data_IF_352756900894
#
_entry.id   IF_352756900894
#
_cell.length_a   1.000
_cell.length_b   1.000
_cell.length_c   1.000
_cell.angle_alpha   90.00
_cell.angle_beta   90.00
_cell.angle_gamma   90.00
#
_symmetry.space_group_name_H-M   'P 1'
#
loop_
_entity.id
_entity.type
_entity.pdbx_description
1 polymer ?
#
# COMPACT_ATOMS: atom_id res chain seq x y z
N UNK A 1 -37.89 -13.83 -20.25
CA UNK A 1 -38.06 -13.40 -18.72
C UNK A 1 -35.97 -13.08 -18.43
N UNK A 2 -34.66 -13.77 -18.40
CA UNK A 2 -33.81 -13.51 -18.60
C UNK A 2 -32.99 -12.34 -18.94
N UNK A 3 -33.45 -12.16 -20.67
CA UNK A 3 -33.10 -10.70 -21.34
C UNK A 3 -33.80 -9.56 -20.96
N UNK A 4 -34.79 -9.48 -20.13
CA UNK A 4 -34.98 -8.45 -19.52
C UNK A 4 -34.01 -7.52 -18.16
N UNK A 5 -33.75 -9.05 -17.71
CA UNK A 5 -33.18 -8.53 -16.12
C UNK A 5 -31.57 -8.48 -16.48
N UNK A 6 -31.17 -8.55 -17.28
CA UNK A 6 -29.74 -8.45 -18.02
C UNK A 6 -29.68 -7.90 -19.42
N UNK A 7 -29.44 -6.43 -19.48
CA UNK A 7 -29.91 -5.40 -20.19
C UNK A 7 -28.52 -4.69 -20.69
N UNK A 8 -27.74 -4.69 -21.25
CA UNK A 8 -26.88 -3.54 -21.42
C UNK A 8 -27.02 -2.43 -21.30
N UNK A 9 -28.54 -1.63 -21.23
CA UNK A 9 -28.64 -0.52 -21.19
C UNK A 9 -28.64 0.00 -20.03
N UNK A 10 -29.04 -0.58 -18.49
CA UNK A 10 -29.03 -0.43 -17.26
C UNK A 10 -27.84 -0.65 -16.57
N UNK A 11 -27.46 -0.02 -15.66
CA UNK A 11 -26.39 -0.22 -14.94
C UNK A 11 -26.01 -1.19 -13.70
N UNK A 12 -25.11 -1.49 -13.21
CA UNK A 12 -24.56 -3.18 -12.76
C UNK A 12 -25.83 -2.98 -11.79
N UNK A 13 -25.69 -1.52 -10.92
CA UNK A 13 -26.25 -1.52 -9.51
C UNK A 13 -28.07 -1.90 -10.21
N UNK A 14 -28.79 -1.74 -10.47
CA UNK A 14 -29.85 -1.60 -11.32
C UNK A 14 -29.95 -3.00 -11.39
N UNK A 15 -29.37 -3.47 -12.46
CA UNK A 15 -29.78 -4.88 -12.67
C UNK A 15 -29.39 -5.92 -11.35
N UNK A 16 -28.83 -5.55 -10.26
CA UNK A 16 -28.37 -6.09 -9.11
C UNK A 16 -29.52 -6.47 -8.51
N UNK A 17 -30.47 -4.76 -7.85
CA UNK A 17 -31.16 -4.78 -7.80
C UNK A 17 -32.44 -5.48 -7.62
N UNK A 18 -32.82 -5.64 -9.07
CA UNK A 18 -33.79 -6.44 -9.62
C UNK A 18 -33.88 -8.57 -9.47
N UNK A 19 -32.67 -7.94 -9.23
CA UNK A 19 -31.90 -9.54 -8.99
C UNK A 19 -32.12 -9.75 -7.28
N UNK A 20 -31.80 -8.80 -6.63
CA UNK A 20 -31.76 -9.07 -5.36
C UNK A 20 -33.64 -9.27 -4.69
N UNK A 21 -34.27 -8.36 -5.36
CA UNK A 21 -35.47 -8.64 -5.18
C UNK A 21 -36.36 -10.03 -5.28
N UNK A 22 -35.55 -10.54 -6.80
CA UNK A 22 -36.32 -11.48 -7.15
C UNK A 22 -35.67 -13.05 -6.27
N UNK A 23 -34.22 -12.50 -5.42
CA UNK A 23 -33.64 -13.80 -4.67
C UNK A 23 -34.72 -13.42 -3.10
N UNK A 24 -34.72 -12.13 -2.44
CA UNK A 24 -36.13 -12.09 -1.46
C UNK A 24 -37.19 -12.73 -1.19
N UNK A 25 -37.85 -12.67 -2.82
CA UNK A 25 -38.93 -13.58 -2.49
C UNK A 25 -39.69 -14.94 -2.58
N UNK A 26 -38.26 -15.34 -2.71
CA UNK A 26 -37.69 -17.11 -2.92
C UNK A 26 -38.22 -17.31 -0.95
N UNK A 27 -39.32 -18.13 -0.82
CA UNK A 27 -39.34 -19.07 0.43
C UNK A 27 -38.49 -20.11 -0.11
N UNK A 28 -37.91 -20.74 0.87
CA UNK A 28 -37.59 -21.82 1.36
C UNK A 28 -37.93 -23.00 1.02
N UNK A 29 -39.63 -23.04 0.89
CA UNK A 29 -40.50 -24.35 0.18
C UNK A 29 -41.16 -23.91 -0.69
N UNK A 30 -40.20 -23.26 -1.85
CA UNK A 30 -40.98 -23.09 -3.05
C UNK A 30 -40.03 -23.14 -4.48
N UNK A 31 -39.91 -24.38 -5.42
CA UNK A 31 -39.63 -24.42 -6.28
C UNK A 31 -38.10 -24.60 -6.82
N UNK A 32 -37.29 -25.33 -7.44
CA UNK A 32 -36.44 -25.86 -8.18
C UNK A 32 -36.27 -24.41 -9.08
N UNK A 33 -37.20 -23.75 -10.01
CA UNK A 33 -37.19 -23.76 -11.19
C UNK A 33 -36.64 -21.90 -10.76
N UNK A 34 -37.03 -21.60 -9.52
CA UNK A 34 -37.14 -20.16 -9.51
C UNK A 34 -35.16 -19.87 -8.57
N UNK A 35 -35.00 -20.36 -8.43
CA UNK A 35 -33.29 -21.08 -7.69
C UNK A 35 -32.38 -21.02 -8.73
N UNK A 36 -32.85 -21.94 -9.61
CA UNK A 36 -32.21 -22.68 -11.08
C UNK A 36 -31.90 -20.80 -12.07
N UNK A 37 -33.40 -19.99 -11.96
CA UNK A 37 -32.96 -18.64 -12.10
C UNK A 37 -32.34 -18.01 -12.01
N UNK A 38 -32.21 -18.06 -10.43
CA UNK A 38 -31.51 -16.45 -9.61
C UNK A 38 -29.90 -17.50 -9.77
N UNK A 39 -29.24 -18.58 -10.11
CA UNK A 39 -28.63 -19.03 -10.48
C UNK A 39 -27.57 -18.87 -11.23
N UNK A 40 -28.87 -18.95 -12.62
CA UNK A 40 -27.88 -18.63 -13.75
C UNK A 40 -27.80 -16.87 -14.43
N UNK A 41 -29.29 -15.98 -13.28
CA UNK A 41 -29.18 -14.46 -14.14
C UNK A 41 -28.13 -14.03 -13.08
N UNK A 42 -27.55 -14.45 -11.93
CA UNK A 42 -26.13 -13.86 -11.01
C UNK A 42 -25.23 -14.66 -11.50
N UNK A 43 -25.13 -15.48 -12.22
CA UNK A 43 -23.76 -16.36 -12.68
C UNK A 43 -23.48 -15.30 -13.82
N UNK A 44 -24.58 -14.95 -15.05
CA UNK A 44 -24.58 -14.40 -16.21
C UNK A 44 -24.17 -12.51 -15.91
N UNK A 45 -24.92 -12.08 -14.88
CA UNK A 45 -24.02 -11.12 -14.51
C UNK A 45 -22.95 -10.93 -13.64
N UNK A 46 -22.56 -11.74 -12.66
CA UNK A 46 -21.13 -11.73 -12.16
C UNK A 46 -20.08 -12.25 -12.86
N UNK A 47 -20.11 -12.86 -14.29
CA UNK A 47 -19.32 -12.67 -15.36
C UNK A 47 -19.03 -11.23 -16.50
N UNK A 48 -20.29 -10.77 -16.40
CA UNK A 48 -20.74 -9.36 -16.94
C UNK A 48 -19.91 -8.20 -16.17
N UNK A 49 -19.79 -8.24 -14.79
CA UNK A 49 -18.79 -7.27 -14.28
C UNK A 49 -17.46 -7.85 -14.26
N UNK A 50 -17.42 -8.96 -13.73
CA UNK A 50 -16.51 -9.84 -14.03
C UNK A 50 -15.44 -9.19 -15.35
N UNK A 51 -15.81 -9.70 -16.26
CA UNK A 51 -15.51 -8.93 -17.53
C UNK A 51 -14.34 -7.82 -17.63
N UNK A 52 -15.51 -6.66 -17.08
CA UNK A 52 -15.17 -5.11 -17.09
C UNK A 52 -14.38 -5.00 -16.35
N UNK A 53 -14.62 -5.46 -14.84
CA UNK A 53 -13.39 -5.24 -14.38
C UNK A 53 -12.00 -5.84 -14.84
N UNK A 54 -12.04 -7.23 -15.46
CA UNK A 54 -10.68 -7.53 -15.54
C UNK A 54 -10.36 -7.15 -17.09
N UNK A 55 -10.45 -6.33 -17.64
CA UNK A 55 -10.27 -5.65 -18.92
C UNK A 55 -9.43 -4.35 -18.16
N UNK A 56 -10.03 -3.79 -16.86
CA UNK A 56 -9.10 -2.87 -16.19
C UNK A 56 -7.92 -3.39 -15.15
N UNK A 57 -8.12 -4.31 -15.27
CA UNK A 57 -7.21 -5.03 -13.77
C UNK A 57 -6.06 -5.30 -15.01
N UNK A 58 -6.25 -6.11 -16.18
CA UNK A 58 -5.10 -6.65 -17.32
C UNK A 58 -5.07 -6.44 -18.37
N UNK A 59 -5.41 -4.88 -18.97
CA UNK A 59 -5.68 -5.13 -20.35
C UNK A 59 -4.82 -5.65 -21.33
N UNK A 60 -4.15 -5.79 -20.82
CA UNK A 60 -3.00 -7.02 -22.33
C UNK A 60 -3.54 -8.08 -22.18
N UNK A 61 -4.25 -8.48 -21.54
CA UNK A 61 -5.05 -10.12 -22.03
C UNK A 61 -6.44 -9.73 -22.64
N UNK A 62 -7.14 -8.86 -22.38
CA UNK A 62 -8.47 -8.51 -22.98
C UNK A 62 -8.15 -7.11 -24.37
N UNK A 63 -7.50 -6.92 -24.01
CA UNK A 63 -7.34 -5.69 -25.17
C UNK A 63 -6.83 -6.25 -26.58
N UNK A 64 -7.65 -5.72 -27.69
CA UNK A 64 -7.27 -5.74 -29.15
C UNK A 64 -6.27 -4.48 -29.26
N UNK A 65 -5.00 -3.85 -29.67
CA UNK A 65 -4.01 -3.32 -29.02
C UNK A 65 -4.54 -2.00 -30.32
N UNK A 66 -5.24 -1.13 -30.03
CA UNK A 66 -5.69 0.29 -30.75
C UNK A 66 -4.51 0.70 -31.13
N UNK A 67 -4.78 1.28 -32.46
CA UNK A 67 -3.75 2.17 -33.80
C UNK A 67 -3.70 3.54 -32.47
N UNK A 68 -2.61 3.59 -31.78
CA UNK A 68 -2.52 4.82 -31.14
C UNK A 68 -2.04 3.88 -29.98
N UNK A 69 -0.57 4.69 -29.26
CA UNK A 69 0.61 4.06 -28.35
C UNK A 69 -0.29 4.35 -26.85
N UNK A 70 -1.40 4.92 -26.48
CA UNK A 70 -2.07 4.85 -25.22
C UNK A 70 -2.21 3.47 -24.60
N UNK A 71 -1.29 2.72 -23.33
CA UNK A 71 -1.29 1.97 -23.15
C UNK A 71 -2.13 1.84 -21.64
N UNK A 72 -3.46 1.54 -21.61
CA UNK A 72 -4.36 1.25 -20.69
C UNK A 72 -3.26 0.68 -19.44
N UNK A 73 -3.40 1.72 -18.45
CA UNK A 73 -2.71 1.42 -16.99
C UNK A 73 -3.24 0.12 -16.36
N UNK A 74 -3.09 -0.71 -15.70
CA UNK A 74 -3.46 -1.89 -14.76
C UNK A 74 -3.78 -1.13 -13.53
N UNK A 75 -4.43 -1.85 -12.75
CA UNK A 75 -5.29 -1.44 -11.67
C UNK A 75 -5.18 -2.51 -10.23
N UNK A 76 -4.82 -2.00 -9.48
CA UNK A 76 -4.66 -3.05 -8.26
C UNK A 76 -5.69 -2.47 -7.16
N UNK A 77 -6.27 -3.36 -6.39
CA UNK A 77 -6.90 -3.02 -5.25
C UNK A 77 -5.68 -3.68 -4.02
N UNK A 78 -6.08 -2.44 -2.98
CA UNK A 78 -4.75 -2.52 -1.71
C UNK A 78 -5.70 -1.63 -0.64
N UNK A 79 -5.17 -2.07 0.73
CA UNK A 79 -5.62 -1.42 2.15
C UNK A 79 -5.09 0.14 2.06
N UNK A 80 -6.34 1.21 2.11
CA UNK A 80 -5.53 2.43 2.34
C UNK A 80 -4.63 3.01 3.36
N UNK A 81 -3.87 3.62 3.13
CA UNK A 81 -2.82 3.36 4.45
C UNK A 81 -3.32 4.68 5.43
N UNK A 82 -3.34 5.31 6.41
CA UNK A 82 -3.90 6.21 6.92
C UNK A 82 -2.79 6.98 7.42
N UNK A 83 -2.20 7.95 7.21
CA UNK A 83 -1.08 8.96 7.96
C UNK A 83 -0.85 9.21 9.43
N UNK A 84 -2.72 9.47 9.77
CA UNK A 84 -2.86 10.45 10.87
C UNK A 84 -3.30 9.18 12.35
N UNK A 85 -3.25 8.11 12.06
CA UNK A 85 -3.43 6.79 13.07
C UNK A 85 -2.64 6.67 13.69
N UNK A 86 -1.82 7.68 14.65
CA UNK A 86 -1.43 7.93 16.00
C UNK A 86 -2.69 7.82 16.54
N UNK A 87 -3.37 6.81 17.13
CA UNK A 87 -4.20 6.44 18.29
C UNK A 87 -3.48 5.66 19.31
N UNK A 88 -2.47 6.84 20.00
CA UNK A 88 -1.77 6.65 21.54
C UNK A 88 -2.36 5.98 22.43
N UNK A 89 -3.63 5.00 21.88
CA UNK A 89 -4.24 4.22 23.47
C UNK A 89 -4.93 3.40 23.09
N UNK A 90 -4.64 2.45 22.00
CA UNK A 90 -4.66 1.55 21.84
C UNK A 90 -3.77 0.74 21.00
N UNK A 91 -3.10 -0.62 20.80
CA UNK A 91 -2.58 -1.52 20.24
C UNK A 91 -3.19 -1.53 19.19
N UNK A 92 -3.07 -1.67 17.99
CA UNK A 92 -3.38 -2.27 16.61
C UNK A 92 -4.09 -3.80 17.05
N UNK A 93 -5.39 -4.16 17.36
CA UNK A 93 -5.62 -5.44 17.75
C UNK A 93 -4.89 -6.28 16.76
N UNK A 94 -4.31 -7.01 17.52
CA UNK A 94 -2.94 -8.59 17.20
C UNK A 94 -4.09 -9.30 16.17
N UNK A 95 -5.49 -8.85 16.24
CA UNK A 95 -6.34 -9.75 14.81
C UNK A 95 -7.04 -8.46 14.72
N UNK A 96 -7.08 -7.96 13.75
CA UNK A 96 -8.27 -6.79 12.91
C UNK A 96 -9.44 -7.26 13.46
N UNK A 97 -10.82 -7.42 14.33
CA UNK A 97 -11.20 -8.38 14.36
C UNK A 97 -12.47 -7.89 13.30
N UNK A 98 -12.78 -9.11 12.63
CA UNK A 98 -13.67 -8.25 11.18
C UNK A 98 -14.69 -7.43 11.71
N UNK A 99 -14.49 -6.15 10.87
CA UNK A 99 -15.89 -5.15 10.96
C UNK A 99 -16.45 -5.66 10.33
N UNK A 100 -17.58 -6.11 10.71
CA UNK A 100 -18.82 -6.22 10.00
C UNK A 100 -19.61 -5.33 8.96
N UNK A 101 -18.96 -3.72 9.02
CA UNK A 101 -19.45 -2.91 8.11
C UNK A 101 -18.10 -3.15 6.55
N UNK A 102 -18.96 -2.92 5.90
CA UNK A 102 -18.08 -2.85 4.33
C UNK A 102 -17.31 -1.91 4.55
N UNK A 103 -16.09 -2.44 3.69
CA UNK A 103 -15.02 -0.88 3.85
C UNK A 103 -15.64 0.15 2.63
N UNK A 104 -15.11 0.94 3.31
CA UNK A 104 -15.37 2.14 1.78
C UNK A 104 -14.14 1.98 0.61
N UNK A 105 -14.56 1.78 -0.56
CA UNK A 105 -13.72 1.97 -1.72
C UNK A 105 -13.59 3.22 -2.31
N UNK A 106 -12.49 3.19 -2.13
CA UNK A 106 -11.97 4.77 -3.08
C UNK A 106 -11.33 4.11 -4.51
N UNK A 107 -11.33 5.14 -5.74
CA UNK A 107 -10.23 4.84 -6.48
C UNK A 107 -9.66 6.22 -7.13
N UNK A 108 -8.01 5.94 -7.62
CA UNK A 108 -7.69 6.78 -7.99
C UNK A 108 -8.21 7.72 -8.68
N UNK A 109 -7.79 9.17 -8.61
CA UNK A 109 -8.66 10.22 -9.99
C UNK A 109 -7.87 9.90 -11.10
N UNK A 110 -6.49 9.45 -11.44
CA UNK A 110 -5.41 8.59 -12.65
C UNK A 110 -6.83 8.52 -13.42
N UNK A 111 -7.60 7.08 -12.71
CA UNK A 111 -8.63 6.23 -13.42
C UNK A 111 -9.56 7.23 -13.81
N UNK A 112 -9.83 7.49 -15.66
CA UNK A 112 -11.13 7.84 -15.96
C UNK A 112 -12.31 7.71 -16.09
N UNK A 113 -12.42 6.11 -15.85
CA UNK A 113 -13.46 5.20 -15.60
C UNK A 113 -13.98 4.98 -14.14
N UNK A 114 -13.83 6.00 -13.12
CA UNK A 114 -13.73 5.18 -11.70
C UNK A 114 -14.93 4.79 -11.41
N UNK A 115 -16.32 5.37 -11.57
CA UNK A 115 -17.19 5.07 -11.33
C UNK A 115 -17.93 3.68 -11.95
N UNK A 116 -17.99 3.24 -13.06
CA UNK A 116 -18.34 2.11 -13.60
C UNK A 116 -17.35 0.79 -13.14
N UNK A 117 -15.88 1.02 -12.68
CA UNK A 117 -14.86 0.08 -12.28
C UNK A 117 -15.37 -0.26 -10.78
N UNK A 118 -16.02 0.74 -9.68
CA UNK A 118 -17.02 0.25 -8.50
C UNK A 118 -17.48 0.25 -8.86
N UNK A 119 -18.60 0.42 -9.59
CA UNK A 119 -20.10 -0.35 -9.67
C UNK A 119 -19.80 -1.82 -10.26
N UNK A 120 -18.96 -2.31 -11.24
CA UNK A 120 -18.83 -3.37 -11.46
C UNK A 120 -18.11 -3.74 -10.64
N UNK A 121 -17.30 -3.61 -9.86
CA UNK A 121 -16.09 -4.63 -8.77
C UNK A 121 -17.30 -5.00 -7.52
N UNK A 122 -18.44 -4.09 -7.10
CA UNK A 122 -19.13 -4.38 -5.86
C UNK A 122 -20.42 -4.86 -6.47
N UNK A 123 -20.49 -4.76 -7.48
CA UNK A 123 -21.97 -5.45 -8.11
C UNK A 123 -21.23 -7.15 -8.24
N UNK A 124 -20.07 -7.33 -8.66
CA UNK A 124 -19.68 -8.33 -8.70
C UNK A 124 -19.23 -9.68 -7.44
N UNK A 125 -18.46 -8.67 -5.98
CA UNK A 125 -18.54 -9.19 -4.86
C UNK A 125 -20.15 -9.31 -4.29
N UNK A 126 -20.98 -8.76 -4.53
CA UNK A 126 -22.80 -8.66 -4.39
C UNK A 126 -23.24 -10.25 -4.92
N UNK A 127 -22.88 -10.41 -6.11
CA UNK A 127 -23.12 -11.60 -7.09
C UNK A 127 -22.52 -12.47 -6.15
N UNK A 128 -21.11 -13.16 -6.32
CA UNK A 128 -20.47 -13.81 -5.48
C UNK A 128 -21.08 -14.10 -4.62
N UNK A 129 -21.30 -12.98 -3.25
CA UNK A 129 -21.45 -13.42 -2.14
C UNK A 129 -23.13 -14.16 -2.09
N UNK A 130 -23.96 -13.98 -3.04
CA UNK A 130 -25.46 -14.53 -3.35
C UNK A 130 -25.27 -16.07 -4.08
N UNK A 131 -23.98 -16.06 -4.68
CA UNK A 131 -24.25 -17.60 -5.05
C UNK A 131 -23.61 -18.64 -4.07
N UNK A 132 -22.85 -17.57 -3.02
CA UNK A 132 -22.33 -18.67 -2.05
C UNK A 132 -22.98 -18.26 -0.67
N UNK A 133 -24.35 -17.95 -0.69
CA UNK A 133 -25.44 -17.27 0.60
C UNK A 133 -25.92 -18.80 1.05
N UNK A 134 -26.14 -19.44 -0.01
CA UNK A 134 -27.39 -20.78 0.35
C UNK A 134 -26.26 -21.98 -0.16
N UNK A 135 -26.18 -23.15 0.29
CA UNK A 135 -25.36 -24.23 -0.01
C UNK A 135 -26.20 -25.03 -1.50
N UNK A 136 -26.81 -24.94 -1.39
CA UNK A 136 -27.76 -25.49 -2.78
C UNK A 136 -27.18 -24.53 -4.17
N UNK A 137 -27.26 -23.49 -4.29
CA UNK A 137 -26.71 -22.38 -5.28
C UNK A 137 -25.01 -22.50 -5.07
N UNK A 138 -24.65 -22.45 -4.35
CA UNK A 138 -22.70 -22.59 -3.83
C UNK A 138 -22.50 -24.16 -4.76
N UNK A 139 -23.36 -25.09 -4.26
CA UNK A 139 -23.25 -26.78 -4.59
C UNK A 139 -23.38 -26.47 -6.41
N UNK A 140 -24.28 -25.84 -7.05
CA UNK A 140 -24.81 -26.23 -8.31
C UNK A 140 -23.41 -24.78 -8.94
N UNK A 141 -23.16 -24.04 -7.96
CA UNK A 141 -22.65 -23.24 -8.95
C UNK A 141 -20.85 -23.40 -9.26
N UNK A 142 -20.55 -24.18 -8.03
CA UNK A 142 -19.17 -24.35 -8.27
C UNK A 142 -19.25 -26.12 -8.93
N UNK A 143 -20.20 -26.51 -8.92
CA UNK A 143 -20.56 -28.04 -9.89
C UNK A 143 -20.05 -26.94 -11.54
N UNK A 144 -20.90 -25.76 -11.72
CA UNK A 144 -20.84 -25.73 -13.21
C UNK A 144 -19.08 -24.58 -13.13
N UNK A 145 -18.68 -24.06 -12.36
CA UNK A 145 -17.38 -23.37 -12.57
C UNK A 145 -16.21 -24.53 -12.81
N UNK A 146 -16.41 -25.73 -12.15
CA UNK A 146 -15.47 -27.17 -12.41
C UNK A 146 -15.95 -27.56 -14.35
N UNK A 147 -17.20 -27.60 -14.42
CA UNK A 147 -17.21 -27.71 -15.88
C UNK A 147 -16.59 -26.97 -16.79
N UNK A 148 -16.78 -25.73 -16.44
CA UNK A 148 -15.77 -24.51 -17.26
C UNK A 148 -14.62 -23.90 -17.13
N UNK A 149 -13.97 -25.50 -16.44
CA UNK A 149 -12.46 -25.29 -16.07
C UNK A 149 -11.94 -23.83 -15.60
N UNK A 150 -12.65 -23.33 -14.96
CA UNK A 150 -12.82 -21.68 -13.80
C UNK A 150 -11.06 -21.51 -13.82
N UNK A 151 -10.76 -22.82 -13.20
CA UNK A 151 -9.20 -22.80 -12.30
C UNK A 151 -8.19 -22.31 -13.29
N UNK A 152 -8.69 -22.27 -14.23
CA UNK A 152 -7.40 -22.16 -15.50
C UNK A 152 -7.80 -20.36 -15.47
N UNK A 153 -8.38 -19.44 -15.02
CA UNK A 153 -8.88 -18.17 -15.56
C UNK A 153 -8.16 -17.00 -15.01
N UNK A 154 -6.80 -16.31 -15.43
CA UNK A 154 -6.40 -15.77 -14.75
C UNK A 154 -6.69 -14.75 -13.74
N UNK A 155 -7.61 -14.20 -14.76
CA UNK A 155 -8.88 -12.93 -14.20
C UNK A 155 -9.91 -13.16 -13.08
N UNK A 156 -10.46 -14.37 -12.69
CA UNK A 156 -11.02 -15.49 -12.19
C UNK A 156 -10.27 -14.75 -10.66
N UNK A 157 -8.86 -15.67 -10.49
CA UNK A 157 -7.85 -15.83 -9.72
C UNK A 157 -7.86 -14.07 -9.08
N UNK A 158 -7.43 -13.18 -10.15
CA UNK A 158 -7.52 -11.95 -9.81
C UNK A 158 -8.85 -11.56 -8.92
N UNK A 159 -9.88 -11.30 -9.02
CA UNK A 159 -10.69 -11.15 -8.89
C UNK A 159 -11.21 -11.54 -7.36
N UNK A 160 -10.80 -13.60 -7.01
CA UNK A 160 -10.66 -13.69 -5.45
C UNK A 160 -9.66 -13.40 -4.84
N UNK A 161 -8.73 -13.12 -5.41
CA UNK A 161 -7.57 -12.00 -4.52
C UNK A 161 -7.61 -11.18 -3.94
N UNK A 162 -8.63 -10.05 -5.08
CA UNK A 162 -8.85 -8.85 -4.62
C UNK A 162 -9.86 -8.49 -3.67
N UNK A 163 -11.09 -9.89 -4.05
CA UNK A 163 -12.36 -10.10 -2.90
C UNK A 163 -11.58 -10.33 -1.53
N UNK A 164 -10.89 -11.41 -1.38
CA UNK A 164 -10.75 -11.68 -0.43
C UNK A 164 -9.58 -10.47 0.55
N UNK A 165 -8.90 -9.44 0.06
CA UNK A 165 -8.30 -8.35 0.10
C UNK A 165 -9.27 -7.16 0.94
N UNK A 166 -10.47 -7.02 -0.14
CA UNK A 166 -11.76 -6.17 0.09
C UNK A 166 -12.57 -6.76 1.47
N UNK A 167 -12.21 -8.35 1.46
CA UNK A 167 -12.94 -8.62 3.07
C UNK A 167 -12.23 -8.82 4.32
N UNK A 168 -11.03 -8.46 4.23
CA UNK A 168 -9.72 -8.41 5.15
C UNK A 168 -8.93 -9.57 5.40
N UNK A 169 -9.53 -10.62 4.56
CA UNK A 169 -8.53 -12.14 4.75
C UNK A 169 -7.45 -12.30 4.13
N UNK A 170 -6.66 -11.90 4.57
CA UNK A 170 -5.05 -11.31 3.76
C UNK A 170 -4.10 -12.83 4.26
N UNK A 171 -4.54 -13.33 4.91
CA UNK A 171 -4.41 -14.60 5.07
C UNK A 171 -3.99 -15.38 3.72
N UNK A 172 -5.08 -15.88 3.59
CA UNK A 172 -5.86 -16.79 2.18
C UNK A 172 -5.33 -15.69 0.95
N UNK A 173 -5.49 -14.33 0.88
CA UNK A 173 -4.82 -13.83 0.00
C UNK A 173 -3.78 -14.10 -0.48
N UNK A 174 -2.68 -13.65 0.79
CA UNK A 174 -1.44 -14.21 0.38
C UNK A 174 -1.25 -15.76 0.57
N UNK A 175 -1.46 -16.60 0.37
CA UNK A 175 -1.43 -17.84 0.20
C UNK A 175 -1.91 -17.76 -1.12
N UNK A 176 -2.85 -17.39 -1.89
CA UNK A 176 -3.46 -17.04 -3.37
C UNK A 176 -1.90 -16.80 -3.95
N UNK A 177 -1.76 -15.62 -3.35
CA UNK A 177 -0.57 -14.95 -4.57
C UNK A 177 0.79 -15.35 -4.15
N UNK A 178 0.95 -15.90 -3.14
CA UNK A 178 2.45 -17.02 -3.45
C UNK A 178 2.32 -17.90 -4.50
N UNK A 179 1.52 -18.69 -4.76
CA UNK A 179 1.25 -19.73 -5.55
C UNK A 179 1.47 -19.07 -7.14
N UNK A 180 0.79 -17.68 -6.80
CA UNK A 180 0.82 -17.30 -8.54
C UNK A 180 2.37 -15.97 -8.53
N UNK A 181 3.24 -15.36 -7.44
CA UNK A 181 4.09 -15.81 -7.68
C UNK A 181 5.46 -16.38 -7.66
N UNK A 182 4.83 -17.74 -7.76
CA UNK A 182 5.86 -18.47 -7.61
C UNK A 182 6.02 -18.80 -9.15
N UNK A 183 5.07 -18.63 -9.81
CA UNK A 183 4.88 -18.69 -11.39
C UNK A 183 5.85 -17.83 -12.35
N UNK A 184 7.14 -16.92 -11.91
CA UNK A 184 7.64 -16.35 -12.12
C UNK A 184 7.82 -15.87 -13.83
N UNK A 185 8.20 -17.24 -14.83
CA UNK A 185 8.48 -17.56 -16.09
C UNK A 185 7.16 -17.02 -16.55
N UNK A 186 6.14 -17.38 -16.58
CA UNK A 186 4.69 -16.76 -17.51
C UNK A 186 4.54 -15.91 -16.77
N UNK A 187 5.02 -14.92 -16.32
CA UNK A 187 3.92 -13.21 -16.13
C UNK A 187 4.66 -12.59 -16.31
N UNK A 188 4.38 -11.25 -16.70
CA UNK A 188 4.77 -9.47 -16.99
C UNK A 188 5.27 -9.59 -16.04
N UNK A 189 6.38 -8.20 -16.16
CA UNK A 189 7.01 -7.58 -14.79
C UNK A 189 5.99 -6.90 -14.09
N UNK A 190 5.10 -6.25 -14.47
CA UNK A 190 3.84 -5.53 -14.58
C UNK A 190 2.86 -5.79 -13.31
N UNK A 191 2.79 -7.22 -13.99
CA UNK A 191 1.34 -8.59 -13.18
C UNK A 191 2.33 -8.73 -12.04
N UNK A 192 3.80 -9.14 -12.14
CA UNK A 192 4.52 -9.49 -10.81
C UNK A 192 4.87 -8.48 -9.73
N UNK A 193 5.07 -7.63 -10.23
CA UNK A 193 5.03 -6.06 -9.23
C UNK A 193 3.82 -5.84 -8.67
N UNK A 194 2.43 -5.84 -9.52
CA UNK A 194 0.79 -5.72 -8.80
C UNK A 194 1.10 -6.90 -7.92
N UNK A 195 1.38 -8.41 -8.27
CA UNK A 195 1.45 -9.02 -7.04
C UNK A 195 2.20 -8.58 -5.63
N UNK A 196 3.64 -8.56 -6.08
CA UNK A 196 4.24 -8.34 -5.13
C UNK A 196 4.08 -7.27 -4.25
N UNK A 197 2.78 -5.74 -4.21
CA UNK A 197 2.68 -4.80 -3.90
C UNK A 197 1.23 -5.44 -3.57
N UNK A 198 0.62 -6.42 -3.25
CA UNK A 198 -0.34 -6.50 -3.21
C UNK A 198 -0.28 -7.31 -1.69
N UNK A 199 0.50 -8.43 -1.96
CA UNK A 199 1.53 -9.10 -0.99
C UNK A 199 2.09 -8.31 -0.05
N UNK A 200 2.55 -7.46 -0.45
CA UNK A 200 3.37 -6.24 0.82
C UNK A 200 1.94 -5.60 1.53
N UNK A 201 0.80 -4.80 0.98
CA UNK A 201 -0.41 -4.83 1.73
C UNK A 201 -0.91 -5.34 2.35
N UNK A 202 -0.98 -6.82 1.91
CA UNK A 202 -1.64 -8.06 3.23
C UNK A 202 -0.71 -8.08 4.39
N UNK A 203 0.72 -8.39 4.10
CA UNK A 203 1.58 -8.51 4.80
C UNK A 203 1.77 -7.30 6.11
N UNK A 204 1.71 -6.27 6.08
CA UNK A 204 1.63 -4.69 6.44
C UNK A 204 0.30 -5.07 7.39
N UNK A 205 -1.02 -5.82 6.91
CA UNK A 205 -2.35 -5.22 7.59
C UNK A 205 -2.72 -6.56 8.52
N UNK A 206 -1.22 -7.43 8.56
CA UNK A 206 -1.13 -8.71 9.51
C UNK A 206 0.00 -8.49 10.33
N UNK A 207 0.68 -7.04 10.45
CA UNK A 207 1.82 -7.16 11.19
C UNK A 207 3.09 -7.83 10.89
N UNK A 208 3.48 -8.05 9.72
CA UNK A 208 4.53 -8.72 9.42
C UNK A 208 5.48 -7.75 8.39
N UNK A 209 5.87 -6.80 9.31
CA UNK A 209 6.05 -5.65 8.65
C UNK A 209 7.44 -6.12 7.42
N UNK A 210 8.64 -6.48 8.38
CA UNK A 210 9.88 -7.15 7.79
C UNK A 210 9.52 -7.94 6.17
N UNK A 211 8.66 -9.00 6.01
CA UNK A 211 7.92 -9.58 5.03
C UNK A 211 7.61 -8.44 3.68
N UNK A 212 6.52 -7.68 4.83
CA UNK A 212 5.93 -6.87 3.75
C UNK A 212 7.01 -5.57 3.08
N UNK A 213 7.95 -4.97 3.74
CA UNK A 213 9.33 -4.67 3.35
C UNK A 213 9.93 -5.83 1.89
N UNK A 214 10.36 -6.31 2.00
CA UNK A 214 10.96 -7.30 1.50
C UNK A 214 10.31 -7.48 -0.03
N UNK A 215 8.73 -7.50 -0.34
CA UNK A 215 7.74 -6.93 -1.47
C UNK A 215 7.97 -5.89 -1.84
N UNK A 216 7.96 -4.49 -0.98
CA UNK A 216 8.26 -3.27 -1.71
C UNK A 216 9.45 -3.31 -2.34
N UNK A 217 10.50 -3.52 -1.62
CA UNK A 217 12.54 -3.20 -2.40
C UNK A 217 11.87 -3.61 -3.58
N UNK A 218 11.20 -5.35 -3.95
CA UNK A 218 11.30 -6.34 -5.64
C UNK A 218 10.55 -5.25 -5.91
N UNK A 219 9.33 -4.37 -5.73
CA UNK A 219 8.11 -3.04 -6.61
C UNK A 219 9.14 -2.39 -7.16
N UNK A 220 9.52 -1.86 -5.77
CA UNK A 220 10.62 -0.49 -6.39
C UNK A 220 11.37 -0.53 -7.19
N UNK A 221 12.58 -2.02 -7.22
CA UNK A 221 13.46 -2.35 -8.25
C UNK A 221 13.02 -2.26 -9.41
N UNK A 222 11.42 -2.63 -9.82
CA UNK A 222 10.80 -3.26 -11.11
C UNK A 222 10.06 -1.62 -11.33
N UNK A 223 10.12 -0.50 -11.08
CA UNK A 223 9.11 0.52 -10.60
C UNK A 223 10.43 1.44 -11.90
N UNK A 224 10.39 2.03 -13.34
CA UNK A 224 10.79 3.36 -13.81
C UNK A 224 11.51 4.05 -13.46
N UNK A 225 11.68 4.79 -13.54
CA UNK A 225 12.44 6.42 -12.78
C UNK A 225 10.78 7.24 -13.28
N UNK A 226 10.43 7.91 -12.48
CA UNK A 226 9.08 9.10 -12.84
C UNK A 226 9.96 10.31 -13.18
N UNK A 227 9.57 11.16 -13.87
CA UNK A 227 10.16 12.41 -13.80
C UNK A 227 9.01 13.58 -13.41
N UNK A 228 7.80 12.84 -12.79
CA UNK A 228 6.75 13.60 -12.68
C UNK A 228 6.71 13.95 -11.66
N UNK A 229 6.38 14.75 -10.83
CA UNK A 229 6.14 14.89 -9.37
C UNK A 229 5.12 14.25 -8.93
N UNK A 230 5.55 14.29 -7.26
CA UNK A 230 4.72 12.79 -6.50
C UNK A 230 3.37 14.02 -6.31
N UNK A 231 2.22 12.86 -6.92
CA UNK A 231 0.70 13.47 -6.82
C UNK A 231 0.50 13.12 -5.53
N UNK A 232 0.00 14.11 -4.63
CA UNK A 232 -0.80 14.20 -3.56
C UNK A 232 -1.91 13.55 -3.48
N UNK A 233 -2.21 12.56 -3.26
CA UNK A 233 -3.93 11.93 -2.91
C UNK A 233 -4.93 12.54 -2.14
N UNK A 234 -5.21 13.17 -2.22
CA UNK A 234 -6.48 13.49 -1.44
C UNK A 234 -6.74 12.87 -0.38
N UNK A 235 -6.52 13.71 0.83
CA UNK A 235 -7.12 13.21 2.64
C UNK A 235 -8.54 12.39 2.73
N UNK A 236 -8.96 11.46 2.71
CA UNK A 236 -10.05 10.80 3.42
C UNK A 236 -10.13 10.92 4.61
N UNK A 237 -11.43 11.98 4.76
CA UNK A 237 -11.36 12.68 6.04
C UNK A 237 -12.34 10.92 6.77
N UNK A 238 -13.33 9.90 6.27
CA UNK A 238 -13.94 9.33 6.72
C UNK A 238 -13.42 8.15 8.01
N UNK A 239 -14.08 8.15 9.14
CA UNK A 239 -13.58 6.83 10.18
C UNK A 239 -14.12 5.37 9.70
N UNK A 240 -13.36 4.83 9.96
CA UNK A 240 -13.42 3.43 9.57
C UNK A 240 -12.29 2.95 8.19
N UNK A 241 -12.66 1.31 7.79
CA UNK A 241 -11.55 0.62 6.96
C UNK A 241 -11.65 1.24 5.49
N UNK A 242 -10.97 1.52 5.15
CA UNK A 242 -10.93 1.90 3.49
C UNK A 242 -10.22 1.27 2.73
N UNK A 243 -10.37 0.91 2.02
CA UNK A 243 -9.80 -0.01 0.34
C UNK A 243 -9.70 0.92 -0.35
N UNK A 244 -8.55 1.10 -1.43
CA UNK A 244 -8.05 2.03 -2.80
C UNK A 244 -8.13 0.73 -3.68
N UNK A 245 -8.71 1.22 -4.88
CA UNK A 245 -8.16 0.82 -6.54
C UNK A 245 -7.29 1.88 -7.06
N UNK A 246 -5.70 1.39 -6.93
CA UNK A 246 -4.65 2.48 -7.60
C UNK A 246 -4.06 1.89 -9.17
N UNK A 247 -3.95 3.05 -10.26
CA UNK A 247 -3.46 2.72 -11.36
C UNK A 247 -1.78 2.43 -10.61
N UNK A 248 -1.58 1.21 -11.63
CA UNK A 248 0.04 0.59 -11.28
C UNK A 248 0.81 1.65 -12.20
N UNK A 249 0.67 2.84 -11.99
CA UNK A 249 1.68 4.00 -12.95
C UNK A 249 2.80 4.01 -11.13
N UNK A 250 4.19 4.59 -11.57
CA UNK A 250 4.97 4.72 -10.31
C UNK A 250 4.48 6.00 -9.72
N UNK A 251 4.24 6.85 -10.33
CA UNK A 251 3.03 8.25 -9.43
C UNK A 251 2.13 7.81 -8.56
N UNK A 252 1.94 6.90 -8.48
CA UNK A 252 0.66 6.06 -7.33
C UNK A 252 1.82 4.93 -6.51
N UNK A 253 2.50 4.08 -7.59
CA UNK A 253 2.86 2.89 -6.39
C UNK A 253 4.10 3.36 -5.46
N UNK A 254 4.52 4.09 -5.61
CA UNK A 254 6.16 4.05 -5.52
C UNK A 254 5.96 5.33 -4.07
N UNK A 255 5.05 6.49 -4.54
CA UNK A 255 4.26 7.06 -3.05
C UNK A 255 3.90 5.80 -1.82
N UNK A 256 3.04 4.94 -2.27
CA UNK A 256 2.21 4.04 -1.76
C UNK A 256 3.05 2.95 -1.01
N UNK A 257 4.24 2.81 -1.57
CA UNK A 257 5.12 1.79 -1.23
C UNK A 257 6.08 3.00 0.09
N UNK A 258 6.49 3.87 0.06
CA UNK A 258 6.72 4.99 1.20
C UNK A 258 5.99 5.23 2.12
N UNK A 259 4.39 5.01 1.89
CA UNK A 259 3.49 5.44 3.05
C UNK A 259 3.57 4.01 3.49
N UNK A 260 3.80 2.75 3.20
CA UNK A 260 3.60 1.31 3.86
C UNK A 260 4.71 1.12 4.61
N UNK A 261 6.13 1.56 4.17
CA UNK A 261 6.81 1.31 5.15
C UNK A 261 7.04 2.60 6.39
N UNK A 262 7.12 4.22 6.41
CA UNK A 262 6.41 4.94 6.94
C UNK A 262 5.52 3.83 8.08
N UNK A 263 4.71 3.56 8.08
CA UNK A 263 3.53 3.48 8.33
C UNK A 263 4.18 2.19 9.24
N UNK A 264 4.96 0.84 8.52
CA UNK A 264 5.52 0.19 9.56
C UNK A 264 6.42 0.60 10.44
N UNK A 265 7.18 0.91 10.03
CA UNK A 265 7.83 1.96 11.24
C UNK A 265 7.33 2.37 12.59
N UNK A 266 6.62 3.16 11.78
CA UNK A 266 5.34 4.08 12.95
C UNK A 266 4.97 2.81 14.32
N UNK A 267 4.13 1.90 13.91
CA UNK A 267 3.89 0.78 14.64
C UNK A 267 5.09 0.35 15.23
N UNK A 268 6.09 0.27 14.87
CA UNK A 268 7.44 -0.39 15.54
C UNK A 268 7.70 0.94 16.68
N UNK A 269 8.24 2.24 15.93
CA UNK A 269 8.59 2.84 16.98
C UNK A 269 7.74 3.48 17.95
N UNK A 270 6.36 3.29 17.97
CA UNK A 270 5.66 4.07 18.79
C UNK A 270 4.98 2.78 19.84
N UNK A 271 5.20 1.35 19.65
CA UNK A 271 4.70 0.88 20.33
C UNK A 271 5.62 0.05 21.00
N UNK A 272 7.12 0.26 20.44
CA UNK A 272 8.16 -0.12 21.48
C UNK A 272 8.10 0.40 22.54
N UNK A 273 8.44 -0.07 23.74
CA UNK A 273 9.14 0.70 24.72
C UNK A 273 10.91 0.74 25.30
N UNK A 274 11.28 0.35 23.81
CA UNK A 274 12.85 0.53 24.41
C UNK A 274 13.18 1.96 23.05
N UNK A 275 13.38 2.94 23.06
CA UNK A 275 14.13 3.29 22.06
C UNK A 275 14.93 2.99 21.32
N UNK A 276 14.50 3.24 19.76
CA UNK A 276 14.84 3.02 18.61
C UNK A 276 15.36 4.02 17.88
N UNK A 277 16.65 4.36 17.68
CA UNK A 277 17.02 5.49 16.78
C UNK A 277 17.01 5.42 15.28
N UNK A 278 17.30 3.75 15.11
CA UNK A 278 17.62 3.68 13.59
C UNK A 278 16.72 3.66 13.07
N UNK A 279 15.09 2.94 13.52
CA UNK A 279 13.46 3.38 13.13
C UNK A 279 13.17 4.74 12.91
N UNK A 280 13.27 5.58 13.83
CA UNK A 280 13.30 6.53 13.59
C UNK A 280 14.09 7.58 12.98
N UNK A 281 15.05 7.33 12.55
CA UNK A 281 16.02 7.97 11.54
C UNK A 281 15.22 7.56 10.53
N UNK A 282 15.28 5.93 9.94
CA UNK A 282 14.71 5.41 8.67
C UNK A 282 13.62 6.09 8.69
N UNK A 283 12.22 6.37 9.59
CA UNK A 283 11.26 7.33 9.25
C UNK A 283 11.54 9.10 8.82
N UNK A 284 12.76 9.49 9.63
CA UNK A 284 12.99 10.74 9.05
C UNK A 284 13.43 10.83 7.65
N UNK A 285 14.18 9.74 7.13
CA UNK A 285 14.70 9.74 5.91
C UNK A 285 12.91 9.49 4.51
N UNK A 286 12.20 8.67 5.22
CA UNK A 286 11.11 8.87 4.05
C UNK A 286 9.87 9.78 4.04
N UNK A 287 9.56 10.23 5.29
CA UNK A 287 8.76 11.41 5.34
C UNK A 287 9.05 12.41 4.53
N UNK A 288 10.36 12.60 3.91
CA UNK A 288 11.07 13.96 3.22
C UNK A 288 10.16 13.73 1.66
N UNK A 289 10.08 12.55 1.50
CA UNK A 289 9.35 12.65 0.16
C UNK A 289 7.54 13.36 -0.09
N UNK A 290 6.91 13.55 0.51
CA UNK A 290 5.67 14.11 1.04
C UNK A 290 5.65 14.81 1.95
N UNK A 291 6.77 15.88 2.15
CA UNK A 291 6.87 16.51 3.53
C UNK A 291 5.84 17.21 4.39
N UNK A 292 5.04 17.83 3.48
CA UNK A 292 3.76 18.42 3.63
C UNK A 292 2.73 17.66 4.32
N UNK A 293 2.59 16.71 3.52
CA UNK A 293 1.38 15.01 4.43
C UNK A 293 2.26 14.74 6.06
N UNK A 294 3.54 14.59 5.90
CA UNK A 294 4.29 14.22 7.54
C UNK A 294 4.85 15.03 7.98
N UNK A 295 4.72 16.09 8.00
CA UNK A 295 5.58 17.34 8.76
C UNK A 295 4.58 17.30 10.62
N UNK A 296 3.31 17.52 10.85
CA UNK A 296 2.87 16.45 11.60
C UNK A 296 3.66 15.39 12.86
N UNK A 297 3.69 14.04 12.00
CA UNK A 297 4.27 12.86 12.24
C UNK A 297 5.57 13.53 13.12
N UNK A 298 6.51 14.15 12.00
CA UNK A 298 7.98 14.62 12.37
C UNK A 298 7.74 15.23 13.69
N UNK A 299 7.01 16.39 13.74
CA UNK A 299 6.82 16.81 14.79
C UNK A 299 6.64 16.02 16.08
N UNK A 300 5.65 14.87 16.13
CA UNK A 300 6.11 13.60 17.09
C UNK A 300 6.97 13.07 17.35
N UNK A 301 8.13 12.52 16.01
CA UNK A 301 9.23 11.74 16.03
C UNK A 301 10.30 12.45 16.63
N UNK A 302 10.14 14.12 16.90
CA UNK A 302 11.03 14.98 17.37
C UNK A 302 10.84 15.22 18.72
N UNK A 303 9.84 15.40 19.13
CA UNK A 303 8.78 14.81 20.51
C UNK A 303 9.45 13.54 21.08
N UNK A 304 9.68 12.86 20.37
CA UNK A 304 10.10 11.28 21.31
C UNK A 304 11.67 11.28 21.25
N UNK A 305 12.05 11.86 20.48
CA UNK A 305 13.78 12.39 20.62
C UNK A 305 14.35 13.16 21.79
N UNK A 306 13.64 13.78 22.23
CA UNK A 306 13.59 15.30 22.93
C UNK A 306 13.61 14.32 24.20
N UNK A 307 12.78 13.43 24.63
CA UNK A 307 12.04 12.70 25.84
C UNK A 307 13.71 11.80 25.68
N UNK A 308 14.11 11.28 24.59
CA UNK A 308 15.30 10.38 24.85
C UNK A 308 16.69 11.05 25.25
N UNK A 309 16.45 12.63 24.86
CA UNK A 309 17.63 13.02 25.42
C UNK A 309 19.32 13.07 24.73
N UNK A 310 18.86 11.96 23.71
CA UNK A 310 20.10 11.58 22.57
C UNK A 310 19.26 11.36 21.51
N UNK A 311 20.24 11.48 20.35
CA UNK A 311 19.61 10.57 18.88
C UNK A 311 20.70 10.06 17.85
N UNK A 312 20.93 8.33 17.17
CA UNK A 312 22.26 8.35 17.00
C UNK A 312 21.35 7.57 15.60
N UNK A 313 22.06 8.46 14.04
CA UNK A 313 21.55 7.75 13.10
C UNK A 313 23.15 8.31 12.26
N UNK A 314 23.57 7.21 11.86
CA UNK A 314 24.77 7.41 11.21
C UNK A 314 24.63 7.86 9.59
N UNK A 315 23.28 7.83 9.14
CA UNK A 315 22.76 7.78 7.73
C UNK A 315 22.19 9.24 7.23
N UNK A 316 21.83 10.10 8.51
CA UNK A 316 21.41 11.54 8.21
C UNK A 316 22.14 12.36 7.36
N UNK A 317 23.23 12.70 6.87
CA UNK A 317 23.81 13.44 6.63
C UNK A 317 23.69 12.46 5.00
N UNK A 318 23.59 11.34 4.48
CA UNK A 318 23.70 10.47 3.82
C UNK A 318 21.99 10.81 2.48
N UNK A 319 20.98 10.94 3.60
CA UNK A 319 19.62 10.87 2.71
C UNK A 319 18.81 12.02 3.11
N UNK A 320 19.43 12.57 3.96
CA UNK A 320 18.61 14.23 4.46
C UNK A 320 18.70 15.06 3.77
N UNK A 321 18.42 16.42 3.40
CA UNK A 321 18.13 17.28 2.49
C UNK A 321 16.61 18.46 2.48
N UNK A 322 16.23 17.64 3.64
CA UNK A 322 15.05 18.78 3.54
C UNK A 322 14.94 19.73 4.69
N UNK A 323 14.78 20.96 4.05
CA UNK A 323 15.76 21.78 4.98
C UNK A 323 15.00 22.25 6.29
N UNK A 324 13.39 21.75 6.31
CA UNK A 324 12.90 21.98 7.77
C UNK A 324 13.93 21.27 8.75
N UNK A 325 13.48 19.81 8.15
CA UNK A 325 14.24 19.09 9.29
C UNK A 325 15.61 19.12 9.21
N UNK A 326 16.58 19.57 8.48
CA UNK A 326 17.79 20.45 8.96
C UNK A 326 17.74 21.75 10.14
N UNK A 327 17.03 22.28 9.45
CA UNK A 327 17.03 23.65 10.79
C UNK A 327 16.50 22.83 12.22
N UNK A 328 15.68 21.77 11.99
CA UNK A 328 14.93 21.31 13.46
C UNK A 328 16.28 20.61 14.14
N UNK A 329 17.00 19.98 13.54
CA UNK A 329 18.10 18.70 14.01
C UNK A 329 19.19 20.09 14.27
N UNK A 330 19.25 20.93 13.67
CA UNK A 330 20.40 22.37 14.38
C UNK A 330 19.91 22.72 15.43
N UNK A 331 18.63 23.30 15.79
CA UNK A 331 18.10 23.55 16.76
C UNK A 331 18.25 22.44 17.69
N UNK A 332 18.23 21.60 18.00
CA UNK A 332 17.96 20.55 18.94
C UNK A 332 19.44 20.29 19.53
N UNK A 333 20.13 21.10 18.87
CA UNK A 333 21.57 20.56 19.44
C UNK A 333 22.36 22.07 20.20
N UNK A 334 21.56 22.79 20.20
CA UNK A 334 21.63 24.15 20.50
C UNK A 334 21.16 24.77 22.17
N UNK A 335 21.66 25.43 22.93
CA UNK A 335 20.79 25.21 24.46
C UNK A 335 19.62 25.09 24.43
N UNK A 336 18.64 26.22 23.54
CA UNK A 336 17.41 26.17 23.84
C UNK A 336 16.28 25.09 23.53
N UNK A 337 17.11 24.25 22.24
CA UNK A 337 16.51 23.20 21.69
C UNK A 337 16.38 21.96 22.53
N UNK A 338 16.86 22.24 24.28
CA UNK A 338 17.31 20.81 24.83
C UNK A 338 19.08 20.74 25.09
N UNK A 339 19.50 20.71 23.85
CA UNK A 339 20.81 20.21 24.01
C UNK A 339 21.11 18.35 23.85
N UNK A 340 20.03 18.46 23.17
CA UNK A 340 20.03 16.63 22.83
C UNK A 340 21.76 16.26 21.93
N UNK A 341 21.78 14.91 22.90
CA UNK A 341 22.85 14.52 22.53
C UNK A 341 22.89 13.86 20.94
N UNK A 342 23.05 14.82 19.83
CA UNK A 342 23.13 13.96 18.46
C UNK A 342 24.35 13.55 17.81
N UNK A 343 24.52 12.16 17.41
CA UNK A 343 25.54 11.13 16.86
C UNK A 343 24.65 10.71 15.32
N UNK A 344 25.13 12.01 14.41
CA UNK A 344 24.32 11.69 13.23
C UNK A 344 25.27 11.68 12.04
N UNK A 345 26.65 11.95 12.83
CA UNK A 345 27.72 12.08 11.46
C UNK A 345 27.92 10.76 10.98
N UNK A 346 28.39 10.83 9.60
CA UNK A 346 28.99 9.57 9.46
C UNK A 346 30.12 8.79 9.55
N UNK A 347 29.89 7.34 9.83
CA UNK A 347 31.08 6.24 10.48
C UNK A 347 32.40 6.83 9.92
N UNK A 348 32.56 6.91 8.69
CA UNK A 348 33.97 7.71 8.07
C UNK A 348 34.26 8.73 8.83
N UNK A 349 33.39 9.71 8.86
CA UNK A 349 33.97 11.14 9.58
C UNK A 349 34.00 10.37 11.34
N UNK A 350 33.28 10.18 11.80
CA UNK A 350 33.75 9.46 13.32
C UNK A 350 35.29 8.90 13.05
N UNK A 351 35.71 8.14 12.28
CA UNK A 351 36.84 7.02 11.73
C UNK A 351 38.21 7.83 12.15
N UNK A 352 38.20 9.51 11.43
CA UNK A 352 38.74 10.29 10.87
C UNK A 352 39.03 11.41 12.13
N UNK A 353 37.43 11.51 13.23
CA UNK A 353 38.26 12.26 14.34
C UNK A 353 38.91 11.42 15.40
N UNK A 354 38.24 10.62 15.28
CA UNK A 354 39.10 9.31 16.72
C UNK A 354 40.51 9.30 16.08
N UNK A 355 41.13 9.07 15.25
CA UNK A 355 42.72 9.52 14.81
C UNK A 355 43.10 10.87 14.97
N UNK A 356 42.40 11.63 15.32
CA UNK A 356 42.65 12.85 15.42
C UNK A 356 43.38 13.13 16.84
N UNK A 357 44.39 12.67 17.67
CA UNK A 357 45.26 13.03 18.89
C UNK A 357 44.35 13.55 19.62
N UNK A 358 43.86 13.43 20.60
CA UNK A 358 43.33 13.86 22.20
C UNK A 358 44.07 15.18 22.30
N UNK A 359 44.33 16.43 21.80
CA UNK A 359 44.44 17.49 22.24
C UNK A 359 43.25 18.12 22.12
N UNK A 360 43.31 19.74 23.47
CA UNK A 360 42.24 20.41 24.07
C UNK A 360 41.43 20.93 22.90
N UNK A 361 41.55 20.78 21.38
CA UNK A 361 40.38 21.14 20.60
C UNK A 361 39.62 20.29 19.74
N UNK A 362 39.55 19.36 20.29
CA UNK A 362 38.83 17.87 19.20
C UNK A 362 36.78 18.11 19.59
N UNK A 363 36.40 19.02 20.54
CA UNK A 363 35.17 19.56 20.57
C UNK A 363 35.07 20.98 19.53
N UNK A 364 35.39 21.36 19.49
CA UNK A 364 35.84 22.86 18.10
C UNK A 364 35.50 22.03 16.76
N UNK A 365 36.37 20.98 16.81
CA UNK A 365 36.55 20.18 15.49
C UNK A 365 35.34 19.71 14.80
N UNK A 366 34.48 18.95 16.13
CA UNK A 366 33.39 18.10 16.21
C UNK A 366 31.77 19.36 15.78
N UNK A 367 31.77 20.40 16.19
CA UNK A 367 30.99 21.86 16.10
C UNK A 367 31.25 21.67 14.21
N UNK A 368 32.29 22.48 14.32
CA UNK A 368 32.76 22.72 12.84
C UNK A 368 32.47 21.57 11.71
N UNK A 369 32.43 20.07 11.67
CA UNK A 369 32.39 18.93 11.04
C UNK A 369 30.60 18.98 10.90
N UNK A 370 30.00 19.08 12.39
CA UNK A 370 28.58 18.91 11.81
C UNK A 370 27.84 20.70 11.36
N UNK A 371 28.56 21.39 11.35
CA UNK A 371 27.84 23.07 10.47
C UNK A 371 28.17 22.30 8.83
N UNK A 372 29.76 22.06 8.90
CA UNK A 372 30.04 21.74 7.17
C UNK A 372 28.78 20.65 6.62
N UNK A 373 28.93 19.72 7.57
CA UNK A 373 28.11 18.78 7.16
C UNK A 373 26.57 19.38 6.53
N UNK A 374 26.26 20.05 7.91
CA UNK A 374 24.57 21.02 7.17
C UNK A 374 24.68 21.90 5.79
N UNK A 375 25.51 22.40 6.11
CA UNK A 375 26.02 23.46 4.96
C UNK A 375 25.69 22.38 3.42
N UNK A 376 26.75 21.53 3.46
CA UNK A 376 26.49 20.42 2.45
C UNK A 376 25.08 19.74 1.68
N UNK A 377 24.44 20.04 3.41
CA UNK A 377 22.77 19.08 2.55
C UNK A 377 21.86 20.33 2.15
N UNK A 378 21.99 21.21 2.76
CA UNK A 378 21.30 22.60 2.18
C UNK A 378 21.91 22.97 0.80
N UNK A 379 23.43 22.70 0.39
CA UNK A 379 23.49 22.58 -1.05
C UNK A 379 22.28 21.54 -1.78
N UNK A 380 22.45 20.44 -0.83
CA UNK A 380 21.67 19.50 -2.16
C UNK A 380 20.27 19.60 -1.75
N UNK A 381 19.60 20.85 -1.18
CA UNK A 381 18.08 20.67 -0.84
C UNK A 381 17.42 20.39 -2.42
N UNK A 382 18.20 20.97 -3.35
CA UNK A 382 17.57 20.83 -4.52
C UNK A 382 17.45 19.66 -5.08
N UNK A 383 18.23 18.57 -4.41
CA UNK A 383 18.36 17.58 -5.50
C UNK A 383 16.70 16.18 -5.68
N UNK A 384 17.26 15.27 -6.52
CA UNK A 384 15.26 14.80 -6.42
C UNK A 384 15.11 13.84 -5.24
N UNK A 385 14.35 13.95 -4.38
CA UNK A 385 14.12 13.51 -3.17
C UNK A 385 13.75 11.80 -3.81
N UNK A 386 13.22 11.92 -4.88
CA UNK A 386 12.45 10.20 -5.23
C UNK A 386 13.76 9.67 -5.45
N UNK A 387 14.25 10.00 -6.05
CA UNK A 387 16.05 9.53 -6.41
C UNK A 387 16.55 9.32 -5.06
N UNK A 388 16.95 10.19 -4.21
CA UNK A 388 17.23 10.15 -3.16
C UNK A 388 16.70 8.29 -2.04
N UNK A 389 15.55 8.22 -2.23
CA UNK A 389 14.97 7.39 -1.42
C UNK A 389 14.99 6.18 -1.95
N UNK A 390 14.81 6.31 -3.49
CA UNK A 390 15.14 4.95 -4.16
C UNK A 390 16.57 4.57 -4.21
N UNK A 391 17.44 5.18 -3.84
CA UNK A 391 18.88 4.82 -3.30
C UNK A 391 19.18 4.61 -1.80
N UNK A 392 18.11 4.65 -1.17
CA UNK A 392 18.31 4.55 -0.02
C UNK A 392 17.82 3.27 0.58
N UNK A 393 16.46 2.97 -0.18
CA UNK A 393 15.78 1.28 -0.72
C UNK A 393 16.81 0.49 -0.63
N UNK A 394 17.44 0.92 -1.84
CA UNK A 394 18.59 -0.05 -2.63
C UNK A 394 19.62 -0.42 -1.49
N UNK A 395 20.47 0.85 -1.51
CA UNK A 395 22.00 0.69 -0.51
C UNK A 395 21.57 0.48 0.88
N UNK A 396 20.32 0.40 1.58
CA UNK A 396 20.50 -0.09 2.95
C UNK A 396 18.86 -1.01 3.30
N UNK A 397 19.00 -1.82 1.95
CA UNK A 397 17.79 -2.62 2.40
C UNK A 397 18.28 -3.66 3.01
N UNK A 398 19.17 -4.30 3.73
CA UNK A 398 19.62 -5.18 4.99
C UNK A 398 19.11 -4.40 6.41
N UNK A 399 19.59 -3.34 6.43
CA UNK A 399 19.40 -2.63 7.42
C UNK A 399 17.67 -2.49 7.74
N UNK A 400 16.74 -1.96 6.79
CA UNK A 400 15.68 -1.47 6.66
C UNK A 400 15.10 -3.10 6.99
N UNK A 401 15.54 -4.40 6.70
CA UNK A 401 15.04 -5.53 7.09
C UNK A 401 15.16 -5.95 8.22
N UNK A 402 15.83 -5.67 8.85
CA UNK A 402 16.39 -5.71 9.86
C UNK A 402 15.82 -4.65 11.39
N UNK A 403 15.31 -3.92 11.22
CA UNK A 403 14.82 -2.89 11.56
C UNK A 403 13.36 -2.87 11.49
N UNK A 404 12.55 -4.15 10.76
CA UNK A 404 11.66 -4.08 10.85
C UNK A 404 11.14 -5.86 11.16
N UNK A 405 12.25 -6.77 11.53
CA UNK A 405 11.71 -8.00 12.20
C UNK A 405 11.68 -7.96 13.67
#
# INVERSE_FOLDING_TARGET
MASNLISSAHSFGAQWQRLHTLWENISDQTESSQSKQVLYCTTVLLLHCLYKYACQIEPQQFAVPPPGNTASSSVILVEAIKPDSISLSEPMPKKLKRELTPPELTVSASISNAAELTDAFLTAVRCWQLLHSRELLSKEFSKLMQHWQSHTWPWLSDFQIDLLVYQGFYKDALLQLQHKLQQQDTCSQITLARGDLQAACCHYCLGNYAQGCEHVMRVVGCLPVSTEPPTSSPRSLTEGRQVQILSCRESEVFPYCVQLLISSFMEKVFNASMPDDMSLGHMIVLMQYDWSKYEQLFCEVLHKIHQQGHFTYNLFFNYVINIDILEEFAYLKIHEGGRINLDILPTSTKQIVQTRTVTRGVNKGVKQDFQAALEKQVIRSEENIENIIRHFFVDERDLLLHHLM
#
